data_IF_949960646322
#
_entry.id   IF_949960646322
#
_cell.length_a   1.000
_cell.length_b   1.000
_cell.length_c   1.000
_cell.angle_alpha   90.00
_cell.angle_beta   90.00
_cell.angle_gamma   90.00
#
_symmetry.space_group_name_H-M   'P 1'
#
loop_
_entity.id
_entity.type
_entity.pdbx_description
1 polymer ?
#
# COMPACT_ATOMS: atom_id res chain seq x y z
N UNK A 1 -27.68 17.19 12.45
CA UNK A 1 -27.15 16.57 11.66
C UNK A 1 -26.20 17.33 10.64
N UNK A 2 -25.05 16.84 10.68
CA UNK A 2 -24.43 17.64 9.73
C UNK A 2 -24.09 16.74 8.46
N UNK A 3 -24.37 17.21 7.85
CA UNK A 3 -24.98 16.21 6.11
C UNK A 3 -23.43 16.17 5.54
N UNK A 4 -22.22 16.34 5.98
CA UNK A 4 -20.53 16.43 5.32
C UNK A 4 -20.82 15.81 3.72
N UNK A 5 -20.70 16.31 2.81
CA UNK A 5 -20.62 15.91 1.37
C UNK A 5 -19.40 14.65 1.27
N UNK A 6 -20.03 13.95 0.79
CA UNK A 6 -18.54 12.61 0.61
C UNK A 6 -18.18 13.49 -0.45
N UNK A 7 -17.14 13.93 0.08
CA UNK A 7 -15.56 14.66 -0.66
C UNK A 7 -15.35 13.16 -1.26
N UNK A 8 -15.71 12.76 -2.70
CA UNK A 8 -14.46 12.02 -3.70
C UNK A 8 -13.54 12.43 -2.91
N UNK A 9 -12.75 10.47 -2.26
CA UNK A 9 -11.39 10.35 -1.53
C UNK A 9 -10.41 11.25 -2.66
N UNK A 10 -9.68 12.41 -1.89
CA UNK A 10 -8.74 12.84 -3.01
C UNK A 10 -7.25 12.08 -3.44
N UNK A 11 -7.90 10.65 -2.50
CA UNK A 11 -6.67 9.82 -2.32
C UNK A 11 -6.88 8.51 -3.66
N UNK A 12 -5.36 8.37 -3.88
CA UNK A 12 -5.45 7.15 -4.88
C UNK A 12 -6.41 5.60 -4.48
N UNK A 13 -6.98 5.30 -5.34
CA UNK A 13 -8.15 4.40 -4.40
C UNK A 13 -7.42 2.48 -4.72
N UNK A 14 -6.08 3.18 -5.25
CA UNK A 14 -5.50 1.74 -5.68
C UNK A 14 -4.49 1.97 -5.76
N UNK A 15 -3.53 0.70 -4.98
CA UNK A 15 -1.99 0.74 -4.79
C UNK A 15 -1.48 -0.91 -5.74
N UNK A 16 -0.64 -0.74 -6.31
CA UNK A 16 0.34 -2.18 -6.51
C UNK A 16 1.45 -1.81 -5.10
N UNK A 17 1.75 -2.92 -4.49
CA UNK A 17 2.55 -3.48 -3.33
C UNK A 17 3.52 -3.91 -3.69
N UNK A 18 4.84 -4.28 -4.22
CA UNK A 18 5.99 -4.64 -3.92
C UNK A 18 6.88 -4.85 -2.67
N UNK A 19 6.77 -6.53 -1.99
CA UNK A 19 7.46 -6.25 -0.86
C UNK A 19 8.62 -7.18 -1.91
N UNK A 20 9.64 -6.59 -1.53
CA UNK A 20 11.41 -6.67 -1.78
C UNK A 20 12.40 -7.06 -0.43
N UNK A 21 13.53 -7.96 -1.16
CA UNK A 21 14.20 -7.49 0.12
C UNK A 21 15.45 -6.80 -0.21
N UNK A 22 15.19 -5.56 1.38
CA UNK A 22 15.54 -4.49 1.82
C UNK A 22 16.88 -3.94 0.81
N UNK A 23 17.26 -5.05 1.02
CA UNK A 23 18.96 -4.75 0.16
C UNK A 23 18.95 -5.04 -1.70
N UNK A 24 17.83 -4.86 -2.11
CA UNK A 24 17.37 -4.61 -3.44
C UNK A 24 16.80 -3.17 -3.45
N UNK A 25 16.28 -2.73 -2.67
CA UNK A 25 15.42 -1.38 -2.71
C UNK A 25 16.32 0.14 -3.30
N UNK A 26 17.75 -0.16 -2.73
CA UNK A 26 18.72 1.24 -3.33
C UNK A 26 18.83 0.80 -4.98
N UNK A 27 18.76 -0.12 -5.86
CA UNK A 27 19.03 -0.39 -7.30
C UNK A 27 18.01 0.25 -8.46
N UNK A 28 17.09 0.68 -8.29
CA UNK A 28 16.59 1.69 -9.14
C UNK A 28 15.44 1.31 -9.65
N UNK A 29 14.31 1.86 -10.34
CA UNK A 29 12.68 1.02 -10.51
C UNK A 29 12.60 -0.22 -11.03
N UNK A 30 13.37 -0.68 -12.24
CA UNK A 30 13.08 -1.66 -12.76
C UNK A 30 13.85 -2.71 -12.08
N UNK A 31 15.15 -3.26 -11.47
CA UNK A 31 15.62 -3.77 -10.39
C UNK A 31 14.92 -4.56 -9.15
N UNK A 32 14.26 -3.14 -9.16
CA UNK A 32 12.77 -3.41 -7.76
C UNK A 32 12.19 -4.31 -8.12
N UNK A 33 11.40 -4.24 -9.17
CA UNK A 33 10.05 -4.85 -9.52
C UNK A 33 10.78 -6.51 -10.01
N UNK A 34 11.58 -6.30 -10.96
CA UNK A 34 12.22 -7.96 -10.89
C UNK A 34 13.04 -8.68 -9.70
N UNK A 35 12.80 -7.86 -8.96
CA UNK A 35 13.14 -8.25 -7.66
C UNK A 35 12.04 -8.80 -6.07
N UNK A 36 11.06 -8.30 -6.62
CA UNK A 36 9.51 -8.30 -6.15
C UNK A 36 9.16 -10.01 -5.70
N UNK A 37 9.61 -10.18 -4.12
CA UNK A 37 9.17 -11.57 -3.82
C UNK A 37 7.44 -12.04 -3.96
N UNK A 38 6.54 -10.74 -3.96
CA UNK A 38 5.20 -10.71 -4.02
C UNK A 38 5.25 -9.04 -4.12
N UNK A 39 3.74 -9.16 -5.41
CA UNK A 39 3.23 -8.27 -5.54
C UNK A 39 1.53 -8.23 -4.63
N UNK A 40 1.00 -7.67 -4.98
CA UNK A 40 -0.70 -7.03 -5.00
C UNK A 40 -0.91 -5.89 -5.38
N UNK A 41 -1.80 -5.99 -6.03
CA UNK A 41 -2.92 -4.46 -5.83
C UNK A 41 -3.83 -4.63 -4.70
N UNK A 42 -3.62 -3.75 -3.85
CA UNK A 42 -4.59 -2.99 -2.75
C UNK A 42 -5.59 -1.62 -2.99
N UNK A 43 -6.80 -2.35 -2.12
CA UNK A 43 -7.82 -1.33 -2.71
C UNK A 43 -8.12 -0.61 -1.61
N UNK A 44 -8.22 0.39 -1.32
CA UNK A 44 -9.27 1.37 -0.34
C UNK A 44 -9.84 1.03 0.74
N UNK A 45 -10.45 0.55 1.85
CA UNK A 45 -11.08 -0.34 2.45
C UNK A 45 -12.35 0.56 3.08
N UNK A 46 -12.07 1.90 3.01
CA UNK A 46 -12.49 3.00 3.45
C UNK A 46 -12.37 3.15 5.54
N UNK A 47 -11.86 2.47 5.75
CA UNK A 47 -11.43 1.94 6.87
C UNK A 47 -10.26 2.79 7.42
N UNK A 48 -9.69 3.49 8.80
CA UNK A 48 -8.64 4.09 9.42
C UNK A 48 -7.77 2.72 10.28
N UNK A 49 -6.62 3.22 9.43
CA UNK A 49 -5.75 2.07 10.49
C UNK A 49 -5.32 2.82 11.70
N UNK A 50 -4.46 1.73 12.46
CA UNK A 50 -4.20 2.10 13.72
C UNK A 50 -2.71 3.36 14.10
N UNK A 51 -2.82 3.35 12.64
CA UNK A 51 -1.37 4.04 12.49
C UNK A 51 -2.34 5.74 12.25
N UNK A 52 -3.26 5.54 12.19
CA UNK A 52 -4.10 6.62 11.64
C UNK A 52 -4.21 7.36 10.28
N UNK A 53 -3.76 6.33 9.70
CA UNK A 53 -3.84 6.49 8.04
C UNK A 53 -4.60 5.58 7.44
N UNK A 54 -5.25 5.76 5.98
CA UNK A 54 -6.28 5.06 5.32
C UNK A 54 -5.70 3.92 5.17
N UNK A 55 -6.54 2.61 5.46
CA UNK A 55 -6.28 1.28 5.36
C UNK A 55 -6.65 0.61 4.08
N UNK A 56 -5.73 0.01 3.38
CA UNK A 56 -5.73 -0.35 1.91
C UNK A 56 -5.70 -2.22 2.41
N UNK A 57 -6.28 -3.08 1.40
CA UNK A 57 -6.35 -4.49 1.16
C UNK A 57 -6.83 -4.81 0.00
N UNK A 58 -6.19 -5.88 -0.30
CA UNK A 58 -5.79 -7.11 -1.10
C UNK A 58 -5.31 -8.10 -1.11
N UNK A 59 -5.97 -9.53 -1.73
CA UNK A 59 -4.59 -10.83 -2.07
C UNK A 59 -3.94 -11.03 -0.93
N UNK A 60 -4.51 -10.66 0.38
CA UNK A 60 -3.97 -11.53 1.55
C UNK A 60 -2.66 -9.77 2.29
N UNK A 61 -2.84 -8.76 1.38
CA UNK A 61 -1.67 -7.63 1.94
C UNK A 61 -3.08 -6.65 2.32
N UNK A 62 -3.03 -5.84 3.62
CA UNK A 62 -3.10 -5.39 4.16
C UNK A 62 -1.99 -4.10 4.64
N UNK A 63 -2.35 -3.07 4.25
CA UNK A 63 -1.35 -1.63 4.30
C UNK A 63 -1.99 -0.36 4.88
N UNK A 64 -1.37 0.48 5.68
CA UNK A 64 -1.64 1.52 5.98
C UNK A 64 -0.81 2.68 5.17
N UNK A 65 -1.39 3.32 4.85
CA UNK A 65 -0.41 4.67 3.44
C UNK A 65 -1.20 5.61 3.68
N UNK A 66 -0.20 6.46 3.67
CA UNK A 66 -0.02 8.00 3.78
C UNK A 66 -0.10 8.19 2.55
N UNK A 67 -1.41 8.63 1.41
CA UNK A 67 -1.92 8.62 0.18
C UNK A 67 -1.39 9.84 -0.15
N UNK A 68 -0.83 10.77 0.18
CA UNK A 68 -0.38 12.02 -0.39
C UNK A 68 1.11 11.95 -0.41
N UNK A 69 2.20 11.31 0.78
CA UNK A 69 3.38 11.15 0.78
C UNK A 69 3.60 9.89 -0.07
N UNK A 70 2.68 8.95 -0.22
CA UNK A 70 3.25 7.51 -0.63
C UNK A 70 3.64 6.71 0.83
N UNK A 71 4.08 7.39 2.03
CA UNK A 71 4.72 6.59 2.65
C UNK A 71 3.61 5.11 3.40
N UNK A 72 4.48 4.15 4.08
CA UNK A 72 3.64 3.30 4.34
C UNK A 72 4.28 2.79 5.61
N UNK A 73 2.71 2.88 6.91
CA UNK A 73 2.84 2.87 8.06
C UNK A 73 3.25 1.64 8.59
N UNK A 74 2.26 0.61 8.42
CA UNK A 74 2.03 -0.51 8.53
C UNK A 74 1.70 -1.44 7.61
N UNK A 75 1.68 -2.36 7.25
CA UNK A 75 1.98 -4.10 6.72
C UNK A 75 1.87 -5.25 7.04
N UNK A 76 0.36 -5.84 6.75
CA UNK A 76 -0.16 -7.22 7.26
C UNK A 76 0.34 -8.47 5.80
N UNK A 77 0.80 -9.23 6.00
CA UNK A 77 0.68 -10.38 5.33
C UNK A 77 0.36 -11.54 5.44
N UNK A 78 -1.48 -12.10 4.98
CA UNK A 78 -2.00 -13.03 5.49
C UNK A 78 -2.25 -12.95 7.07
N UNK A 79 -2.46 -11.47 7.43
CA UNK A 79 -2.33 -11.29 8.74
C UNK A 79 -1.46 -11.15 9.98
N UNK A 80 -0.30 -11.23 9.63
CA UNK A 80 1.06 -11.48 10.01
C UNK A 80 1.97 -10.25 10.01
N UNK A 81 2.64 -9.76 10.70
CA UNK A 81 4.01 -8.77 10.79
C UNK A 81 4.79 -9.23 9.00
N UNK A 82 5.20 -8.04 8.24
CA UNK A 82 5.84 -8.29 7.34
C UNK A 82 7.34 -8.80 8.08
N UNK A 83 7.94 -9.81 7.35
CA UNK A 83 8.95 -10.58 7.58
C UNK A 83 10.84 -9.37 7.98
N UNK A 84 11.18 -9.28 8.50
CA UNK A 84 12.43 -8.56 8.71
C UNK A 84 13.31 -8.91 8.08
N UNK A 85 13.81 -7.81 6.92
CA UNK A 85 14.71 -7.73 5.96
C UNK A 85 13.58 -7.83 4.61
N UNK A 86 12.39 -7.17 4.55
CA UNK A 86 11.48 -6.93 3.59
C UNK A 86 11.22 -5.56 3.35
N UNK A 87 11.21 -4.98 2.80
CA UNK A 87 10.91 -3.84 2.61
C UNK A 87 9.62 -3.48 1.29
N UNK A 88 8.94 -2.33 1.96
CA UNK A 88 7.43 -2.20 0.87
C UNK A 88 7.55 -1.08 -0.21
N UNK A 89 7.78 -1.24 -1.59
CA UNK A 89 7.60 -0.34 -2.49
C UNK A 89 6.00 0.02 -3.14
N UNK A 90 5.95 0.72 -3.28
CA UNK A 90 4.18 1.62 -3.54
C UNK A 90 4.27 1.82 -5.10
N UNK A 91 3.55 1.35 -6.25
CA UNK A 91 3.27 1.92 -7.34
C UNK A 91 1.51 2.00 -7.50
N UNK A 92 1.54 3.49 -7.89
CA UNK A 92 0.44 3.29 -8.06
C UNK A 92 -0.22 2.47 -9.27
N UNK A 93 -1.65 2.34 -9.59
CA UNK A 93 -2.32 1.56 -10.29
C UNK A 93 -3.76 2.68 -10.72
N UNK A 94 -3.71 2.30 -12.33
CA UNK A 94 -4.94 3.47 -12.88
C UNK A 94 -6.36 3.02 -11.87
N UNK A 95 -7.02 3.45 -12.10
CA UNK A 95 -8.09 3.58 -11.71
C UNK A 95 -9.12 2.47 -13.09
N UNK A 96 -10.12 1.39 -12.29
CA UNK A 96 -10.70 0.40 -13.25
C UNK A 96 -11.53 1.69 -14.00
N UNK A 97 -11.66 1.01 -15.44
CA UNK A 97 -12.03 1.69 -16.75
C UNK A 97 -13.81 1.59 -16.17
#
# INVERSE_FOLDING_TARGET
MSNQPQRASRHPQRFEILLVPEHVEDRGDASVVDSAVRSAVVEATGEWGVSGYPRYAGHGIEAEIDSATRAVEAVLVDGSELDIGLGVVLREVPARP
#
